data_IF_782775210791
#
_entry.id   IF_782775210791
#
_cell.length_a   1.000
_cell.length_b   1.000
_cell.length_c   1.000
_cell.angle_alpha   90.00
_cell.angle_beta   90.00
_cell.angle_gamma   90.00
#
_symmetry.space_group_name_H-M   'P 1'
#
loop_
_entity.id
_entity.type
_entity.pdbx_description
1 polymer ?
#
# COMPACT_ATOMS: atom_id res chain seq x y z
N UNK A 1 -10.22 21.52 10.88
CA UNK A 1 -10.79 20.05 10.62
C UNK A 1 -9.46 19.71 10.38
N UNK A 2 -9.02 18.46 11.89
CA UNK A 2 -7.29 17.96 12.08
C UNK A 2 -6.89 17.19 11.30
N UNK A 3 -5.45 17.61 11.24
CA UNK A 3 -4.75 16.49 9.68
C UNK A 3 -4.72 15.37 9.69
N UNK A 4 -5.42 15.20 11.07
CA UNK A 4 -5.11 13.59 11.52
C UNK A 4 -6.43 12.82 10.52
N UNK A 5 -7.64 13.51 10.42
CA UNK A 5 -9.07 12.96 9.82
C UNK A 5 -8.67 13.27 8.13
N UNK A 6 -7.42 13.66 7.45
CA UNK A 6 -7.36 12.95 6.05
C UNK A 6 -7.22 11.55 5.63
N UNK A 7 -7.65 12.03 5.11
CA UNK A 7 -7.97 10.24 4.43
C UNK A 7 -6.60 9.97 3.00
N UNK A 8 -5.43 8.96 3.69
CA UNK A 8 -4.11 9.01 2.77
C UNK A 8 -4.39 7.14 1.84
N UNK A 9 -5.43 6.76 2.57
CA UNK A 9 -5.75 5.71 1.51
C UNK A 9 -6.83 5.39 1.52
N UNK A 10 -7.94 5.99 0.27
CA UNK A 10 -9.06 5.48 -0.21
C UNK A 10 -9.77 4.39 -0.36
N UNK A 11 -8.72 3.56 -0.68
CA UNK A 11 -9.31 1.97 -0.45
C UNK A 11 -9.37 1.27 0.87
N UNK A 12 -8.92 1.47 1.83
CA UNK A 12 -8.85 0.69 2.90
C UNK A 12 -9.68 1.43 4.07
N UNK A 13 -9.92 3.14 3.59
CA UNK A 13 -10.06 4.36 4.32
C UNK A 13 -9.58 4.71 5.44
N UNK A 14 -8.15 4.26 5.38
CA UNK A 14 -7.34 4.89 6.49
C UNK A 14 -6.46 5.92 6.50
N UNK A 15 -6.72 6.59 7.47
CA UNK A 15 -6.28 7.82 7.75
C UNK A 15 -5.45 8.41 7.85
N UNK A 16 -4.23 10.35 8.18
CA UNK A 16 -3.50 10.27 8.83
C UNK A 16 -2.92 9.77 9.93
N UNK A 17 -4.00 10.07 10.97
CA UNK A 17 -3.77 9.57 12.08
C UNK A 17 -3.38 7.93 12.49
N UNK A 18 -4.25 7.34 11.60
CA UNK A 18 -3.65 5.74 11.85
C UNK A 18 -2.65 5.59 11.33
N UNK A 19 -2.16 6.11 10.52
CA UNK A 19 -0.66 6.22 9.55
C UNK A 19 0.51 6.44 10.89
N UNK A 20 0.23 7.97 11.65
CA UNK A 20 0.79 8.55 12.80
C UNK A 20 1.06 7.15 13.64
N UNK A 21 0.17 6.78 14.06
CA UNK A 21 -0.08 5.90 15.57
C UNK A 21 0.26 4.60 15.08
N UNK A 22 0.81 4.15 13.82
CA UNK A 22 0.87 2.75 13.53
C UNK A 22 2.54 2.92 13.98
N UNK A 23 3.63 4.51 13.06
CA UNK A 23 4.61 4.88 13.79
C UNK A 23 5.32 4.74 15.14
N UNK A 24 4.18 5.23 15.64
CA UNK A 24 4.61 5.88 17.43
C UNK A 24 4.36 4.45 18.03
N UNK A 25 3.67 2.87 17.48
CA UNK A 25 3.69 1.90 17.86
C UNK A 25 5.11 0.95 17.70
N UNK A 26 6.81 1.58 16.57
CA UNK A 26 7.23 1.47 16.04
C UNK A 26 7.28 0.50 14.99
N UNK A 27 6.21 1.25 13.52
CA UNK A 27 6.60 0.26 12.14
C UNK A 27 7.54 1.94 11.60
N UNK A 28 8.25 1.39 11.20
CA UNK A 28 9.93 2.45 10.77
C UNK A 28 10.12 1.64 8.88
N UNK A 29 9.35 0.92 8.39
CA UNK A 29 9.48 0.34 6.85
C UNK A 29 7.96 0.58 6.46
N UNK A 30 7.52 0.82 5.75
CA UNK A 30 6.27 0.61 4.42
C UNK A 30 5.94 -0.79 4.73
N UNK A 31 6.54 -1.96 4.28
CA UNK A 31 6.13 -3.08 4.72
C UNK A 31 5.40 -3.31 6.00
N UNK A 32 5.85 -2.96 7.29
CA UNK A 32 5.06 -3.00 8.51
C UNK A 32 4.08 -1.93 8.45
N UNK A 33 4.14 -0.96 7.89
CA UNK A 33 2.69 0.07 8.00
C UNK A 33 1.79 -0.49 7.01
N UNK A 34 1.75 -1.34 6.09
CA UNK A 34 0.90 -2.41 5.61
C UNK A 34 0.67 -3.19 6.32
N UNK A 35 1.29 -3.62 7.30
CA UNK A 35 1.13 -5.13 8.28
C UNK A 35 -0.04 -4.30 9.27
N UNK A 36 0.29 -3.21 9.37
CA UNK A 36 -0.29 -2.21 10.64
C UNK A 36 -1.96 -1.50 10.37
N UNK A 37 -1.81 -1.10 9.21
CA UNK A 37 -2.49 0.16 8.85
C UNK A 37 -3.81 -0.57 7.03
N UNK A 38 -3.64 -2.25 6.70
CA UNK A 38 -3.88 -2.28 5.41
C UNK A 38 -3.57 -1.28 4.18
N UNK A 39 -2.28 0.31 4.59
CA UNK A 39 -2.79 0.76 3.68
C UNK A 39 -1.81 0.74 2.23
N UNK A 40 -2.34 0.62 1.24
CA UNK A 40 -1.91 -0.08 -0.32
C UNK A 40 -1.91 -1.52 -0.52
N UNK A 41 -3.25 -2.31 0.56
CA UNK A 41 -3.48 -3.66 -0.19
C UNK A 41 -4.74 -3.70 -0.59
N UNK A 42 -5.56 -2.30 -0.92
CA UNK A 42 -6.61 -2.15 -1.37
C UNK A 42 -6.85 -2.38 -2.69
N UNK A 43 -7.89 -2.39 -3.72
CA UNK A 43 -7.88 -3.07 -5.37
C UNK A 43 -6.79 -1.98 -5.81
N UNK A 44 -6.42 -0.58 -5.71
CA UNK A 44 -5.33 -0.11 -5.91
C UNK A 44 -4.02 -0.41 -5.86
N UNK A 45 -4.07 -1.43 -5.30
CA UNK A 45 -2.37 -2.15 -4.55
C UNK A 45 -1.18 -1.05 -4.16
N UNK A 46 -1.87 0.23 -3.69
CA UNK A 46 -0.99 1.28 -3.09
C UNK A 46 -0.96 2.25 -4.39
N UNK A 47 -0.82 2.23 -5.43
CA UNK A 47 -1.29 3.06 -6.49
C UNK A 47 -1.01 4.58 -6.23
N UNK A 48 -1.77 5.34 -5.07
CA UNK A 48 -2.34 6.48 -5.13
C UNK A 48 -2.01 7.06 -3.56
N UNK A 49 -1.80 6.00 -2.81
CA UNK A 49 -1.19 6.16 -0.99
C UNK A 49 0.40 5.83 -0.85
N UNK A 50 0.83 5.24 -1.57
CA UNK A 50 2.16 4.82 -1.30
C UNK A 50 3.00 5.93 -1.06
N UNK A 51 3.06 7.20 -1.81
CA UNK A 51 4.15 8.10 -2.02
C UNK A 51 3.23 8.97 -1.00
N UNK A 52 2.40 9.09 -0.58
CA UNK A 52 1.96 9.42 0.76
C UNK A 52 2.29 9.18 1.95
N UNK A 53 1.98 8.17 2.18
CA UNK A 53 2.54 7.00 3.37
C UNK A 53 4.16 7.25 3.24
N UNK A 54 4.92 7.02 2.66
CA UNK A 54 6.26 7.17 2.52
C UNK A 54 6.81 8.77 2.70
N UNK A 55 6.15 9.72 2.16
CA UNK A 55 6.09 10.85 2.77
C UNK A 55 5.74 10.84 4.43
N UNK A 56 5.36 10.69 5.09
CA UNK A 56 4.50 10.68 6.44
C UNK A 56 5.43 9.74 6.97
N UNK A 57 5.99 9.04 6.67
CA UNK A 57 7.02 8.06 7.18
C UNK A 57 8.14 8.90 7.40
N UNK A 58 8.93 9.28 6.46
CA UNK A 58 10.17 10.36 6.32
C UNK A 58 10.26 11.15 7.44
N UNK A 59 9.03 12.12 7.31
CA UNK A 59 8.46 13.27 8.20
C UNK A 59 8.58 13.03 9.60
N UNK A 60 8.09 11.67 10.12
CA UNK A 60 8.51 11.32 11.67
C UNK A 60 9.00 10.30 12.10
N UNK A 61 9.68 9.73 10.99
CA UNK A 61 10.97 9.33 11.44
C UNK A 61 12.69 9.90 11.52
N UNK A 62 12.40 10.49 10.54
CA UNK A 62 13.35 11.53 10.24
C UNK A 62 14.29 11.00 9.12
N UNK A 63 13.81 10.01 8.54
CA UNK A 63 14.98 9.52 7.52
C UNK A 63 14.30 10.20 6.43
N UNK A 64 15.66 10.44 5.69
CA UNK A 64 15.42 10.83 4.04
C UNK A 64 14.50 10.14 3.02
N UNK A 65 13.65 10.64 2.44
CA UNK A 65 12.93 9.40 1.64
C UNK A 65 13.89 8.82 0.42
N UNK A 66 15.25 8.77 0.39
CA UNK A 66 15.83 7.75 -0.44
C UNK A 66 16.13 6.10 0.37
N UNK A 67 16.04 6.56 2.07
CA UNK A 67 16.51 5.24 2.53
C UNK A 67 15.30 4.62 3.21
N UNK A 68 13.69 4.62 3.02
CA UNK A 68 13.05 4.01 2.85
C UNK A 68 12.66 3.32 1.58
N UNK A 69 13.10 1.95 2.44
CA UNK A 69 12.32 1.08 1.46
C UNK A 69 11.25 0.70 0.62
N UNK A 70 11.02 0.52 -0.71
CA UNK A 70 9.66 0.38 -1.45
C UNK A 70 9.11 -0.88 -1.19
N UNK A 71 7.65 -0.83 -0.34
CA UNK A 71 7.20 -1.99 -0.43
C UNK A 71 7.40 -3.02 -1.94
N UNK A 72 7.57 -4.38 -1.85
CA UNK A 72 7.43 -5.09 -2.53
C UNK A 72 6.49 -5.14 -3.83
N UNK A 73 6.80 -5.24 -5.34
CA UNK A 73 5.72 -5.56 -6.42
C UNK A 73 5.63 -6.88 -6.42
N UNK A 74 4.33 -7.11 -6.71
CA UNK A 74 4.02 -8.45 -6.74
C UNK A 74 3.32 -8.70 -8.01
N UNK A 75 3.07 -9.59 -9.20
CA UNK A 75 2.74 -10.05 -9.97
C UNK A 75 0.92 -10.47 -9.77
N UNK A 76 0.23 -10.22 -10.28
CA UNK A 76 0.00 -9.19 -11.24
C UNK A 76 -0.36 -8.12 -10.94
N UNK A 77 -0.14 -7.34 -11.78
CA UNK A 77 -0.06 -5.29 -11.62
C UNK A 77 -1.13 -4.76 -11.47
N UNK A 78 -2.43 -5.39 -11.99
CA UNK A 78 -3.72 -5.62 -12.57
C UNK A 78 -4.09 -6.52 -11.51
N UNK A 79 -4.94 -6.48 -10.50
CA UNK A 79 -6.23 -7.60 -10.82
C UNK A 79 -6.69 -8.08 -12.07
N UNK A 80 -6.56 -8.99 -12.54
CA UNK A 80 -6.81 -10.16 -13.80
C UNK A 80 -7.79 -11.26 -13.64
N UNK A 81 -8.72 -11.50 -14.72
CA UNK A 81 -9.69 -12.92 -14.18
C UNK A 81 -8.31 -14.16 -14.21
N UNK A 82 -9.15 -14.99 -13.34
CA UNK A 82 -8.12 -16.06 -12.83
C UNK A 82 -8.32 -17.45 -13.62
N UNK A 83 -8.90 -16.83 -15.10
CA UNK A 83 -9.16 -17.75 -16.34
C UNK A 83 -7.50 -17.30 -17.59
N UNK A 84 -7.23 -16.02 -17.16
CA UNK A 84 -5.90 -15.86 -17.89
C UNK A 84 -4.76 -16.45 -17.49
N UNK A 85 -4.73 -17.29 -16.17
CA UNK A 85 -3.80 -18.33 -15.64
C UNK A 85 -3.71 -19.43 -15.85
N UNK A 86 -5.00 -20.27 -16.63
CA UNK A 86 -6.14 -21.52 -16.41
C UNK A 86 -5.44 -21.32 -18.40
N UNK A 87 -4.34 -22.38 -18.40
CA UNK A 87 -4.67 -23.41 -19.86
C UNK A 87 -5.75 -24.32 -19.67
N UNK A 88 -6.48 -24.08 -20.41
CA UNK A 88 -7.92 -24.95 -20.98
C UNK A 88 -7.39 -25.66 -21.67
N UNK A 89 -6.30 -26.98 -21.37
CA UNK A 89 -6.36 -28.14 -22.63
C UNK A 89 -7.54 -28.72 -23.28
N UNK A 90 -8.68 -27.91 -23.37
CA UNK A 90 -10.12 -28.46 -23.82
C UNK A 90 -10.91 -27.54 -24.70
N UNK A 91 -10.11 -26.15 -24.88
CA UNK A 91 -10.14 -25.53 -25.77
C UNK A 91 -9.85 -25.18 -27.14
N UNK A 92 -11.06 -25.74 -28.35
CA UNK A 92 -10.40 -26.23 -29.77
C UNK A 92 -9.90 -25.08 -30.12
N UNK A 93 -8.55 -25.46 -30.64
CA UNK A 93 -7.47 -24.56 -31.72
C UNK A 93 -8.71 -23.76 -32.40
N UNK A 94 -8.33 -22.39 -32.47
CA UNK A 94 -9.17 -21.82 -33.28
C UNK A 94 -8.61 -21.82 -34.60
#
# INVERSE_FOLDING_TARGET
MDSKDEIICRCQEVTRGEIERAIEMGATTMNELKRFTHAGMGLCQGRTCRRLVERILAEKTGKPLSEIEPSTYRSPVRPVKSEIFTTDDSAPSK
#
